data_IF_357866423309
#
_entry.id   IF_357866423309
#
_cell.length_a   1.000
_cell.length_b   1.000
_cell.length_c   1.000
_cell.angle_alpha   90.00
_cell.angle_beta   90.00
_cell.angle_gamma   90.00
#
_symmetry.space_group_name_H-M   'P 1'
#
loop_
_entity.id
_entity.type
_entity.pdbx_description
1 polymer ?
#
# COMPACT_ATOMS: atom_id res chain seq x y z
N UNK A 1 21.87 37.03 -13.91
CA UNK A 1 20.94 35.62 -13.79
C UNK A 1 20.83 35.11 -14.96
N UNK A 2 21.04 34.46 -15.09
CA UNK A 2 20.50 33.94 -16.55
C UNK A 2 19.38 33.09 -16.15
N UNK A 3 17.74 33.29 -16.69
CA UNK A 3 16.63 32.15 -16.86
C UNK A 3 17.09 31.37 -17.29
N UNK A 4 17.06 29.83 -17.03
CA UNK A 4 16.83 28.81 -17.67
C UNK A 4 15.13 28.73 -18.27
N UNK A 5 15.12 29.06 -19.68
CA UNK A 5 13.64 28.48 -19.86
C UNK A 5 13.27 27.49 -20.20
N UNK A 6 12.53 26.50 -19.62
CA UNK A 6 12.36 25.43 -19.77
C UNK A 6 11.33 25.35 -21.00
N UNK A 7 11.67 24.60 -21.83
CA UNK A 7 10.90 24.43 -22.84
C UNK A 7 10.53 22.86 -23.37
N UNK A 8 9.20 22.74 -23.46
CA UNK A 8 8.63 21.05 -23.73
C UNK A 8 8.24 21.10 -25.69
N UNK A 9 7.77 19.51 -25.59
CA UNK A 9 7.61 19.08 -27.32
C UNK A 9 6.09 18.43 -27.25
N UNK A 10 5.31 18.97 -28.56
CA UNK A 10 4.54 18.37 -28.40
C UNK A 10 4.05 18.04 -29.99
N UNK A 11 3.02 17.75 -30.30
CA UNK A 11 2.88 16.91 -31.76
C UNK A 11 1.61 18.19 -32.60
N UNK A 12 1.83 18.51 -33.62
CA UNK A 12 0.82 18.87 -34.59
C UNK A 12 0.07 17.63 -35.07
N UNK A 13 -1.07 18.11 -34.51
CA UNK A 13 -2.30 17.17 -34.70
C UNK A 13 -2.97 17.33 -36.30
N UNK A 14 -2.51 18.18 -37.20
CA UNK A 14 -2.70 18.17 -38.36
C UNK A 14 -1.42 17.06 -39.51
N UNK A 15 -0.58 17.35 -39.32
CA UNK A 15 0.77 16.52 -40.21
C UNK A 15 1.59 15.71 -39.21
N UNK A 16 1.19 15.90 -37.56
CA UNK A 16 2.35 15.29 -36.84
C UNK A 16 3.91 15.52 -36.66
N UNK A 17 4.12 16.54 -37.01
CA UNK A 17 5.22 17.57 -36.81
C UNK A 17 5.52 17.89 -35.43
N UNK A 18 7.30 17.40 -34.81
CA UNK A 18 7.34 17.69 -33.66
C UNK A 18 7.85 19.44 -33.04
N UNK A 19 6.67 19.88 -32.46
CA UNK A 19 6.66 21.22 -32.26
C UNK A 19 7.70 21.45 -30.89
N UNK A 20 8.23 22.90 -30.06
CA UNK A 20 8.79 22.88 -29.24
C UNK A 20 8.45 24.06 -28.67
N UNK A 21 7.92 24.44 -27.47
CA UNK A 21 7.22 25.47 -27.06
C UNK A 21 7.76 25.76 -25.91
N UNK A 22 7.38 27.08 -25.27
CA UNK A 22 8.12 27.29 -23.61
C UNK A 22 6.92 27.60 -22.63
N UNK A 23 6.99 27.52 -21.51
CA UNK A 23 5.60 26.94 -20.55
C UNK A 23 4.92 28.42 -20.57
N UNK A 24 5.46 29.77 -21.27
CA UNK A 24 4.77 31.00 -21.27
C UNK A 24 3.78 30.87 -22.39
N UNK A 25 3.88 30.01 -23.43
CA UNK A 25 3.07 29.93 -24.61
C UNK A 25 1.91 28.80 -23.97
N UNK A 26 1.79 28.13 -23.09
CA UNK A 26 0.77 27.15 -22.78
C UNK A 26 -0.79 27.87 -22.87
N UNK A 27 -1.77 27.45 -23.58
CA UNK A 27 -2.97 27.99 -23.68
C UNK A 27 -3.02 29.17 -24.97
N UNK A 28 -1.69 29.97 -25.40
CA UNK A 28 -1.71 30.38 -26.60
C UNK A 28 -1.91 29.59 -27.44
N UNK A 29 -1.84 30.48 -29.05
CA UNK A 29 -1.85 30.25 -30.56
C UNK A 29 -0.26 30.24 -31.23
N UNK A 30 0.25 29.01 -31.87
CA UNK A 30 1.16 29.12 -32.45
C UNK A 30 0.37 28.51 -34.30
N UNK A 31 1.41 28.75 -34.57
CA UNK A 31 1.34 27.77 -36.55
C UNK A 31 2.12 26.98 -36.55
N UNK A 32 2.04 25.44 -37.32
CA UNK A 32 2.76 24.56 -37.10
C UNK A 32 3.96 24.95 -38.47
N UNK A 33 4.99 24.77 -38.10
CA UNK A 33 5.84 25.16 -39.25
C UNK A 33 6.38 24.30 -40.38
N UNK A 34 5.56 22.76 -40.78
CA UNK A 34 5.27 22.40 -41.67
C UNK A 34 4.21 22.48 -42.09
N UNK A 35 3.26 22.54 -41.75
CA UNK A 35 1.86 22.25 -42.79
C UNK A 35 0.97 23.83 -42.34
N UNK A 36 1.18 24.57 -41.64
CA UNK A 36 1.01 26.23 -41.70
C UNK A 36 -0.39 26.43 -40.89
N UNK A 37 -0.50 25.12 -40.12
CA UNK A 37 -1.95 24.97 -39.07
C UNK A 37 -2.16 25.63 -37.84
N UNK A 38 -2.81 26.54 -37.50
CA UNK A 38 -3.14 27.55 -36.28
C UNK A 38 -3.61 26.27 -35.46
N UNK A 39 -2.53 26.17 -34.06
CA UNK A 39 -2.71 25.15 -33.39
C UNK A 39 -2.75 25.72 -31.66
N UNK A 40 -3.40 25.49 -31.26
CA UNK A 40 -3.34 25.90 -29.54
C UNK A 40 -2.13 25.13 -28.75
N UNK A 41 -1.43 25.45 -27.79
CA UNK A 41 -0.57 24.61 -27.04
C UNK A 41 -1.13 24.65 -25.49
N UNK A 42 -0.47 22.87 -25.78
CA UNK A 42 -1.17 21.83 -25.00
C UNK A 42 -0.71 22.46 -23.18
N UNK A 43 -1.33 22.36 -22.31
CA UNK A 43 -0.55 22.27 -20.62
C UNK A 43 -0.27 20.96 -20.21
N UNK A 44 1.39 20.91 -20.84
CA UNK A 44 1.84 19.94 -19.81
C UNK A 44 1.23 19.60 -19.09
N UNK A 45 1.00 18.02 -19.15
CA UNK A 45 0.63 17.06 -17.41
C UNK A 45 1.38 16.67 -16.92
N UNK A 46 2.19 17.68 -15.75
CA UNK A 46 2.74 17.37 -14.53
C UNK A 46 2.56 16.15 -14.54
N UNK A 47 3.54 14.91 -14.63
CA UNK A 47 3.15 13.80 -13.67
C UNK A 47 4.59 13.76 -12.54
N UNK A 48 3.35 13.96 -11.32
CA UNK A 48 3.83 13.58 -9.93
C UNK A 48 4.37 13.04 -10.01
N UNK A 49 5.93 12.52 -9.35
CA UNK A 49 6.51 11.20 -8.95
C UNK A 49 5.95 10.37 -7.35
N UNK A 50 4.58 10.49 -7.31
CA UNK A 50 3.88 9.45 -6.02
C UNK A 50 3.16 8.39 -6.77
N UNK A 51 2.98 8.17 -7.82
CA UNK A 51 2.71 6.63 -8.25
C UNK A 51 3.44 5.58 -9.00
N UNK A 52 4.75 5.77 -8.29
CA UNK A 52 5.69 5.00 -8.86
C UNK A 52 5.62 3.27 -8.85
N UNK A 53 4.50 2.50 -8.46
CA UNK A 53 4.41 1.27 -7.90
C UNK A 53 3.16 0.45 -8.73
N UNK A 54 2.68 1.28 -9.88
CA UNK A 54 2.14 0.50 -10.62
C UNK A 54 1.74 0.44 -12.40
N UNK A 55 3.19 0.01 -12.78
CA UNK A 55 3.20 -0.24 -14.67
C UNK A 55 4.52 -0.89 -14.73
N UNK A 56 4.66 -2.31 -13.39
CA UNK A 56 5.72 -3.22 -13.89
C UNK A 56 5.03 -4.76 -14.21
N UNK A 57 3.78 -4.52 -15.40
CA UNK A 57 3.81 -5.74 -15.45
C UNK A 57 2.48 -5.82 -16.76
N UNK A 58 2.86 -5.14 -17.98
CA UNK A 58 2.09 -5.47 -19.13
C UNK A 58 3.44 -5.81 -20.49
N UNK A 59 3.96 -6.74 -20.38
CA UNK A 59 4.64 -7.47 -21.68
C UNK A 59 3.24 -7.40 -22.85
N UNK A 60 3.72 -7.07 -23.52
CA UNK A 60 4.26 -7.39 -25.46
C UNK A 60 3.38 -8.42 -25.64
N UNK A 61 2.29 -8.40 -26.06
CA UNK A 61 1.14 -9.10 -26.72
C UNK A 61 0.11 -8.42 -27.47
N UNK A 62 -0.47 -8.16 -29.01
CA UNK A 62 -1.15 -7.86 -29.72
C UNK A 62 -1.31 -6.35 -30.20
N UNK A 63 -0.77 -5.68 -31.15
CA UNK A 63 -1.07 -4.70 -31.92
C UNK A 63 -1.23 -5.16 -33.00
N UNK A 64 -2.36 -5.22 -32.64
CA UNK A 64 -3.38 -5.94 -34.35
C UNK A 64 -4.07 -4.65 -34.54
N UNK A 65 -3.76 -4.65 -36.09
CA UNK A 65 -4.34 -3.30 -36.89
C UNK A 65 -5.84 -2.81 -36.75
N UNK A 66 -6.44 -2.09 -36.45
CA UNK A 66 -7.32 -1.47 -37.03
C UNK A 66 -7.29 -0.24 -37.88
N UNK A 67 -7.35 -0.92 -38.92
CA UNK A 67 -7.13 0.06 -40.26
C UNK A 67 -7.90 0.67 -39.98
N UNK A 68 -7.77 2.48 -40.24
CA UNK A 68 -8.82 3.52 -40.03
C UNK A 68 -9.37 3.79 -41.53
N UNK A 69 -10.89 3.63 -42.08
CA UNK A 69 -11.39 3.74 -42.64
C UNK A 69 -11.34 5.66 -43.33
N UNK A 70 -11.30 5.46 -44.81
CA UNK A 70 -10.56 6.88 -45.14
C UNK A 70 -11.93 7.43 -45.47
N UNK A 71 -11.66 8.32 -45.58
CA UNK A 71 -12.82 9.84 -45.59
C UNK A 71 -13.60 9.43 -46.97
N UNK A 72 -14.84 9.89 -47.28
CA UNK A 72 -15.82 9.51 -48.38
C UNK A 72 -16.06 11.08 -48.57
N UNK A 73 -15.95 11.76 -50.25
CA UNK A 73 -16.22 12.92 -50.55
C UNK A 73 -17.64 13.07 -50.07
N UNK A 74 -18.21 14.47 -49.63
CA UNK A 74 -19.29 15.01 -49.67
C UNK A 74 -19.72 15.81 -51.17
N UNK A 75 -20.51 14.88 -51.69
CA UNK A 75 -21.30 15.70 -53.07
C UNK A 75 -22.32 16.25 -52.16
N UNK A 76 -22.69 17.27 -52.63
CA UNK A 76 -24.25 18.43 -52.04
C UNK A 76 -25.53 17.43 -52.74
N UNK A 77 -26.09 16.87 -52.01
CA UNK A 77 -27.51 16.75 -52.18
C UNK A 77 -28.65 17.48 -50.95
N UNK A 78 -29.28 18.12 -51.49
CA UNK A 78 -30.20 19.08 -51.30
C UNK A 78 -31.13 18.31 -50.59
N UNK A 79 -31.86 18.50 -49.12
CA UNK A 79 -32.39 17.39 -48.70
C UNK A 79 -34.27 18.28 -49.07
N UNK A 80 -35.13 17.78 -50.01
CA UNK A 80 -36.37 17.89 -49.28
C UNK A 80 -36.70 16.76 -48.25
N UNK A 81 -37.55 17.67 -47.33
CA UNK A 81 -38.36 16.98 -46.20
C UNK A 81 -39.71 16.37 -46.83
N UNK A 82 -39.52 14.58 -46.63
CA UNK A 82 -40.72 14.25 -46.40
C UNK A 82 -41.33 13.37 -45.20
N UNK A 83 -42.59 13.46 -45.09
CA UNK A 83 -43.41 13.44 -43.77
C UNK A 83 -43.22 11.70 -43.25
N UNK A 84 -42.69 12.02 -41.66
CA UNK A 84 -42.46 11.41 -41.02
C UNK A 84 -43.67 10.46 -40.41
N UNK A 85 -43.87 8.97 -41.28
CA UNK A 85 -44.89 8.21 -40.80
C UNK A 85 -44.55 7.37 -39.42
N UNK A 86 -45.21 7.33 -38.44
CA UNK A 86 -45.44 6.27 -36.78
C UNK A 86 -45.80 4.91 -37.69
N UNK A 87 -44.70 4.11 -37.42
CA UNK A 87 -45.05 2.70 -37.57
C UNK A 87 -45.44 2.46 -35.88
N UNK A 88 -46.72 1.97 -36.33
CA UNK A 88 -47.25 1.14 -35.02
C UNK A 88 -46.63 0.03 -33.93
N UNK A 89 -46.02 0.17 -32.98
CA UNK A 89 -45.67 -0.90 -32.88
C UNK A 89 -46.45 -2.35 -32.57
N UNK A 90 -45.97 -3.26 -32.96
CA UNK A 90 -46.58 -4.40 -32.69
C UNK A 90 -46.21 -5.08 -31.54
N UNK A 91 -47.43 -5.34 -30.69
CA UNK A 91 -47.03 -6.09 -29.64
C UNK A 91 -46.96 -7.84 -30.05
N UNK A 92 -45.77 -8.43 -29.57
CA UNK A 92 -46.13 -10.29 -29.87
C UNK A 92 -45.01 -10.85 -30.95
N UNK A 93 -43.65 -11.08 -29.68
CA UNK A 93 -42.94 -11.80 -29.59
C UNK A 93 -41.98 -11.96 -28.00
N UNK A 94 -42.84 -13.15 -27.46
CA UNK A 94 -42.39 -13.33 -26.31
C UNK A 94 -40.81 -14.01 -26.67
N UNK A 95 -39.79 -12.36 -26.18
CA UNK A 95 -38.27 -12.54 -26.46
C UNK A 95 -37.38 -13.06 -25.93
N UNK A 96 -36.70 -14.35 -27.05
CA UNK A 96 -35.83 -14.79 -26.29
C UNK A 96 -34.98 -14.10 -25.08
N UNK A 97 -35.32 -14.72 -23.91
CA UNK A 97 -34.88 -14.17 -22.63
C UNK A 97 -33.45 -14.23 -22.26
N UNK A 98 -32.89 -12.83 -22.56
CA UNK A 98 -31.37 -12.57 -22.94
C UNK A 98 -30.85 -13.18 -21.69
N UNK A 99 -30.23 -14.19 -21.09
CA UNK A 99 -29.57 -14.89 -19.77
C UNK A 99 -28.03 -13.86 -19.79
N UNK A 100 -27.51 -13.36 -20.42
CA UNK A 100 -26.24 -12.34 -19.95
C UNK A 100 -26.39 -11.57 -18.93
N UNK A 101 -27.56 -11.04 -19.02
CA UNK A 101 -27.56 -9.83 -17.20
C UNK A 101 -27.61 -11.18 -16.18
N UNK A 102 -28.44 -12.26 -16.08
CA UNK A 102 -28.46 -13.07 -15.50
C UNK A 102 -26.49 -13.71 -14.88
N UNK A 103 -26.25 -14.20 -15.72
CA UNK A 103 -24.72 -14.65 -15.86
C UNK A 103 -24.09 -13.50 -15.27
N UNK A 104 -24.63 -12.61 -15.93
CA UNK A 104 -23.06 -10.83 -15.50
C UNK A 104 -23.52 -10.91 -13.45
N UNK A 105 -24.31 -10.71 -13.50
CA UNK A 105 -24.39 -10.45 -11.85
C UNK A 105 -24.21 -11.76 -10.93
N UNK A 106 -24.30 -12.80 -11.47
CA UNK A 106 -23.27 -13.86 -10.90
C UNK A 106 -22.08 -14.16 -10.44
N UNK A 107 -21.60 -13.35 -12.39
CA UNK A 107 -20.36 -13.51 -12.53
C UNK A 107 -19.62 -12.41 -11.55
N UNK A 108 -19.76 -10.80 -11.34
CA UNK A 108 -19.78 -10.13 -10.52
C UNK A 108 -19.57 -10.49 -9.06
N UNK A 109 -20.96 -11.64 -8.25
CA UNK A 109 -21.09 -11.58 -7.29
C UNK A 109 -19.76 -12.78 -6.67
N UNK A 110 -19.48 -13.78 -8.14
CA UNK A 110 -17.85 -14.32 -7.63
C UNK A 110 -16.89 -13.81 -7.67
N UNK A 111 -16.41 -13.05 -8.10
CA UNK A 111 -15.41 -12.09 -8.44
C UNK A 111 -15.63 -11.18 -7.14
N UNK A 112 -16.20 -10.43 -6.60
CA UNK A 112 -16.32 -9.69 -4.84
C UNK A 112 -16.34 -10.74 -4.07
N UNK A 113 -16.82 -12.19 -4.08
CA UNK A 113 -16.21 -13.21 -3.05
C UNK A 113 -14.64 -13.54 -2.93
N UNK A 114 -14.54 -13.59 -4.33
CA UNK A 114 -12.83 -14.18 -4.52
C UNK A 114 -11.91 -13.17 -3.99
N UNK A 115 -12.22 -11.83 -4.72
CA UNK A 115 -10.95 -10.89 -4.08
C UNK A 115 -11.65 -11.10 -2.18
N UNK A 116 -12.81 -10.80 -1.86
CA UNK A 116 -13.03 -10.06 -0.68
C UNK A 116 -12.41 -11.66 0.45
N UNK A 117 -12.64 -12.95 -0.36
CA UNK A 117 -11.88 -13.94 0.67
C UNK A 117 -10.34 -13.72 0.81
N UNK A 118 -9.64 -13.38 -0.51
CA UNK A 118 -8.26 -13.04 -0.44
C UNK A 118 -7.51 -12.08 0.65
N UNK A 119 -8.37 -10.95 1.70
CA UNK A 119 -8.60 -10.21 2.52
C UNK A 119 -8.17 -11.03 3.50
N UNK A 120 -9.10 -12.06 3.67
CA UNK A 120 -9.17 -12.87 5.01
C UNK A 120 -8.22 -13.83 5.35
N UNK A 121 -6.54 -13.73 4.17
CA UNK A 121 -5.83 -14.79 4.32
C UNK A 121 -4.13 -14.05 4.95
N UNK A 122 -4.40 -12.71 5.00
CA UNK A 122 -2.89 -12.05 5.22
C UNK A 122 -3.02 -11.68 7.25
N UNK A 123 -3.64 -12.56 7.45
CA UNK A 123 -3.50 -12.73 9.51
C UNK A 123 -3.29 -14.26 9.39
N UNK A 124 -1.99 -14.93 9.08
CA UNK A 124 -1.73 -15.54 9.50
C UNK A 124 0.29 -15.75 9.18
N UNK A 125 0.91 -14.98 9.34
CA UNK A 125 2.40 -15.16 9.59
C UNK A 125 2.76 -16.36 10.55
N UNK A 126 2.69 -17.73 10.00
CA UNK A 126 2.68 -18.92 10.75
C UNK A 126 4.43 -18.47 11.39
N UNK A 127 4.47 -17.88 12.58
CA UNK A 127 5.24 -17.75 13.15
C UNK A 127 5.35 -19.35 13.79
N UNK A 128 6.51 -20.23 13.55
CA UNK A 128 6.55 -21.59 14.46
C UNK A 128 6.54 -21.21 15.89
N UNK A 129 5.04 -21.21 16.57
CA UNK A 129 5.57 -21.73 18.09
C UNK A 129 6.61 -22.23 18.15
N UNK A 130 7.21 -22.29 19.55
CA UNK A 130 8.84 -23.28 20.10
C UNK A 130 7.49 -24.43 20.60
N UNK A 131 8.08 -25.34 20.34
CA UNK A 131 7.50 -26.69 20.56
C UNK A 131 7.84 -26.77 22.33
N UNK A 132 6.64 -25.71 22.49
CA UNK A 132 6.97 -27.00 23.82
C UNK A 132 5.86 -26.91 24.46
N UNK A 133 5.66 -28.62 24.79
CA UNK A 133 3.89 -29.04 25.01
C UNK A 133 4.04 -28.75 26.55
N UNK A 134 3.50 -27.87 27.04
CA UNK A 134 2.80 -28.05 28.48
C UNK A 134 1.23 -27.02 27.73
N UNK A 135 0.24 -28.14 28.51
CA UNK A 135 -1.24 -27.23 27.99
C UNK A 135 -1.66 -26.05 28.72
N UNK A 136 -2.46 -25.15 27.83
CA UNK A 136 -2.95 -23.66 27.90
C UNK A 136 -3.78 -24.08 29.44
N UNK A 137 -3.64 -23.61 30.59
CA UNK A 137 -4.02 -23.27 31.72
C UNK A 137 -4.39 -21.56 31.97
N UNK A 138 -5.89 -21.30 31.27
CA UNK A 138 -6.25 -19.72 31.64
C UNK A 138 -6.19 -19.83 32.68
N UNK A 139 -6.19 -18.02 33.41
CA UNK A 139 -6.05 -18.04 34.57
C UNK A 139 -5.05 -18.61 35.60
N UNK A 140 -3.45 -17.51 35.56
CA UNK A 140 -3.28 -16.47 36.84
C UNK A 140 -1.71 -15.62 35.75
N UNK A 141 -2.30 -14.59 36.01
CA UNK A 141 -1.50 -13.47 36.19
C UNK A 141 -0.67 -13.81 37.60
N UNK A 142 0.28 -14.68 37.20
CA UNK A 142 1.79 -14.83 37.54
C UNK A 142 2.68 -13.55 37.09
N UNK A 143 2.44 -12.92 38.22
CA UNK A 143 3.75 -11.31 37.98
C UNK A 143 4.71 -12.08 36.71
N UNK A 144 5.33 -11.93 35.78
CA UNK A 144 7.05 -12.68 35.38
C UNK A 144 7.79 -12.17 36.03
N UNK A 145 7.72 -11.44 36.82
CA UNK A 145 8.54 -10.08 37.57
C UNK A 145 9.49 -10.67 38.71
N UNK A 146 9.24 -12.07 38.80
CA UNK A 146 9.91 -12.60 40.10
C UNK A 146 10.70 -13.69 39.77
N UNK A 147 11.02 -14.06 38.22
CA UNK A 147 12.44 -15.06 37.89
C UNK A 147 13.37 -14.41 38.09
N UNK A 148 14.22 -14.73 38.60
CA UNK A 148 15.46 -13.82 38.92
C UNK A 148 16.26 -14.23 37.67
N UNK A 149 16.62 -14.82 36.71
CA UNK A 149 16.88 -15.25 35.72
C UNK A 149 16.48 -14.36 34.26
N UNK A 150 14.98 -14.16 34.46
CA UNK A 150 14.76 -12.91 33.50
C UNK A 150 14.48 -11.32 33.33
N UNK A 151 14.63 -11.12 31.99
CA UNK A 151 14.79 -10.06 31.78
C UNK A 151 13.60 -9.22 31.34
N UNK A 152 12.66 -8.41 31.80
CA UNK A 152 11.31 -7.84 31.63
C UNK A 152 11.32 -6.27 30.41
N UNK A 153 10.99 -6.84 29.15
CA UNK A 153 10.58 -5.47 28.68
C UNK A 153 9.44 -5.34 28.22
N UNK A 154 8.65 -4.20 28.93
CA UNK A 154 7.58 -4.10 28.41
C UNK A 154 7.05 -2.38 27.32
N UNK A 155 6.22 -2.92 26.57
CA UNK A 155 6.21 -1.83 25.53
C UNK A 155 4.73 -1.26 25.50
N UNK A 156 4.86 -0.05 26.02
CA UNK A 156 3.46 0.85 26.54
C UNK A 156 2.78 1.04 25.16
N UNK A 157 1.41 1.34 24.77
CA UNK A 157 0.57 1.97 23.71
C UNK A 157 1.34 3.31 23.32
N UNK A 158 1.97 4.04 24.35
CA UNK A 158 2.60 5.41 24.02
C UNK A 158 3.97 5.18 23.53
N UNK A 159 4.54 3.25 22.72
CA UNK A 159 6.26 3.40 22.51
C UNK A 159 7.05 3.71 23.57
N UNK A 160 6.86 3.66 24.51
CA UNK A 160 7.86 4.31 25.52
C UNK A 160 7.95 2.65 25.62
N UNK A 161 9.79 2.21 26.35
CA UNK A 161 9.90 0.96 26.89
C UNK A 161 10.49 1.48 28.57
N UNK A 162 9.67 0.03 29.44
CA UNK A 162 9.77 -0.23 30.67
C UNK A 162 10.50 -1.47 30.66
N UNK A 163 11.77 -1.30 31.60
CA UNK A 163 12.94 -2.39 31.59
C UNK A 163 12.55 -2.70 33.20
N UNK A 164 12.45 -4.19 33.59
CA UNK A 164 12.39 -4.99 34.58
C UNK A 164 13.38 -5.81 34.55
N UNK A 165 14.00 -5.85 36.13
CA UNK A 165 14.93 -7.25 36.48
C UNK A 165 14.68 -7.48 38.16
N UNK A 166 14.51 -8.96 38.24
CA UNK A 166 14.66 -9.05 39.80
C UNK A 166 15.40 -8.17 40.84
N UNK A 167 16.78 -8.01 39.97
CA UNK A 167 17.83 -7.06 40.88
C UNK A 167 16.86 -5.34 41.06
N UNK A 168 16.41 -5.28 40.28
CA UNK A 168 15.27 -3.67 40.44
C UNK A 168 14.11 -3.43 41.46
N UNK A 169 13.87 -2.73 42.43
CA UNK A 169 12.62 -2.98 42.86
C UNK A 169 11.78 -2.02 42.19
N UNK A 170 11.74 -1.61 41.30
CA UNK A 170 11.02 -0.59 40.11
C UNK A 170 11.55 -0.74 38.61
N UNK A 171 10.61 -0.97 37.69
CA UNK A 171 10.85 -0.67 36.64
C UNK A 171 11.45 0.74 35.98
N UNK A 172 12.50 0.48 34.86
CA UNK A 172 12.97 1.73 34.34
C UNK A 172 12.45 2.25 33.25
N UNK A 173 12.19 3.34 32.94
CA UNK A 173 11.48 4.02 32.03
C UNK A 173 12.57 3.79 31.17
N UNK A 174 12.50 3.88 29.89
CA UNK A 174 14.06 4.29 28.50
C UNK A 174 12.88 4.77 27.46
N UNK A 175 12.56 5.98 27.43
CA UNK A 175 11.97 6.68 26.28
C UNK A 175 12.61 6.90 24.77
N UNK A 176 14.21 6.72 25.06
CA UNK A 176 14.82 6.06 23.65
C UNK A 176 15.35 5.12 23.45
N UNK A 177 15.66 4.59 22.15
CA UNK A 177 16.49 3.19 22.10
C UNK A 177 17.79 2.98 22.75
N UNK A 178 18.65 4.15 22.90
CA UNK A 178 20.04 3.91 23.39
C UNK A 178 19.26 4.11 24.98
N UNK A 179 18.67 4.39 25.68
CA UNK A 179 18.19 3.87 26.46
C UNK A 179 18.02 2.72 27.03
N UNK A 180 17.07 1.96 25.98
CA UNK A 180 17.10 0.21 26.18
C UNK A 180 17.92 0.08 25.88
N UNK A 181 19.28 -0.06 25.37
CA UNK A 181 20.05 -0.80 24.84
C UNK A 181 20.85 -0.80 26.28
N UNK A 182 21.17 0.41 26.54
CA UNK A 182 21.87 0.61 27.90
C UNK A 182 20.91 -0.29 29.25
N UNK A 183 20.12 0.16 29.45
CA UNK A 183 19.45 -1.12 30.25
C UNK A 183 18.99 -2.24 30.38
N UNK A 184 19.06 -2.73 29.04
CA UNK A 184 19.33 -4.25 28.98
C UNK A 184 20.02 -4.88 29.48
N UNK A 185 21.16 -4.23 29.02
CA UNK A 185 22.67 -4.43 29.46
C UNK A 185 22.81 -4.64 30.69
N UNK A 186 22.49 -3.11 31.49
CA UNK A 186 22.62 -2.88 32.66
C UNK A 186 21.90 -4.25 33.58
N UNK A 187 20.53 -4.62 33.25
CA UNK A 187 20.12 -5.66 33.41
C UNK A 187 20.63 -7.03 33.69
N UNK A 188 21.12 -7.21 32.44
CA UNK A 188 22.44 -8.49 32.17
C UNK A 188 23.67 -8.65 33.39
N UNK A 189 24.05 -7.26 33.19
CA UNK A 189 25.15 -7.43 34.17
C UNK A 189 24.87 -7.14 35.63
N UNK A 190 23.93 -6.66 35.92
CA UNK A 190 23.07 -6.70 37.72
C UNK A 190 23.33 -7.89 38.58
N UNK A 191 23.34 -8.92 37.62
CA UNK A 191 23.79 -10.55 38.01
C UNK A 191 24.90 -11.01 37.83
N UNK A 192 25.82 -10.40 38.02
CA UNK A 192 27.23 -10.81 37.27
C UNK A 192 27.43 -12.59 37.95
N UNK A 193 26.91 -13.31 38.34
CA UNK A 193 27.04 -14.55 38.89
C UNK A 193 26.11 -15.69 38.46
N UNK A 194 24.67 -15.32 37.79
CA UNK A 194 23.91 -15.76 36.93
C UNK A 194 23.01 -14.86 35.92
N UNK A 195 24.09 -14.40 35.13
CA UNK A 195 23.48 -13.29 33.84
C UNK A 195 21.96 -14.11 33.75
N UNK A 196 21.33 -13.23 33.64
CA UNK A 196 19.34 -13.96 33.17
C UNK A 196 19.90 -14.17 31.88
N UNK A 197 19.35 -14.84 30.74
CA UNK A 197 19.60 -15.44 29.79
C UNK A 197 18.15 -15.42 28.86
N UNK A 198 16.79 -15.18 29.72
CA UNK A 198 15.67 -14.86 29.16
C UNK A 198 15.00 -13.55 28.72
N UNK A 199 14.99 -12.95 27.63
CA UNK A 199 13.91 -11.37 27.45
C UNK A 199 12.65 -11.93 27.53
N UNK A 200 11.79 -11.53 28.77
CA UNK A 200 10.40 -11.53 28.05
C UNK A 200 10.17 -10.27 27.53
N UNK A 201 9.27 -10.06 26.24
CA UNK A 201 8.88 -8.70 25.32
C UNK A 201 7.49 -8.40 25.80
N UNK A 202 7.05 -7.88 26.48
CA UNK A 202 5.23 -7.69 26.19
C UNK A 202 5.38 -6.38 25.82
N UNK A 203 4.55 -6.53 24.70
CA UNK A 203 4.09 -5.56 23.98
C UNK A 203 2.47 -5.40 23.93
N UNK A 204 2.27 -3.49 23.82
CA UNK A 204 0.52 -3.18 23.93
C UNK A 204 0.34 -3.99 22.12
N UNK A 205 -1.20 -4.08 22.26
CA UNK A 205 -1.66 -3.98 20.48
C UNK A 205 -1.72 -2.69 19.97
N UNK A 206 -1.51 -1.66 20.48
CA UNK A 206 -1.12 -0.60 19.59
C UNK A 206 0.52 0.23 19.66
N UNK A 207 0.88 -0.55 20.21
CA UNK A 207 3.00 -0.43 19.96
C UNK A 207 3.01 -0.32 18.79
N UNK A 208 4.03 0.24 18.00
CA UNK A 208 4.20 0.06 16.93
C UNK A 208 5.58 -0.83 16.63
N UNK A 209 5.22 -2.13 15.65
CA UNK A 209 6.00 -3.00 15.10
C UNK A 209 7.59 -2.76 15.19
N UNK A 210 7.79 -1.78 14.99
CA UNK A 210 9.69 -1.09 14.86
C UNK A 210 10.08 -1.34 15.97
N UNK A 211 9.09 -0.86 17.16
CA UNK A 211 9.50 -0.84 18.76
C UNK A 211 9.83 -2.32 19.28
N UNK A 212 9.15 -3.15 19.04
CA UNK A 212 8.59 -4.55 19.29
C UNK A 212 10.03 -5.21 18.59
N UNK A 213 10.51 -4.87 17.64
CA UNK A 213 11.65 -5.36 16.82
C UNK A 213 12.97 -4.92 17.41
N UNK A 214 12.64 -3.42 17.96
CA UNK A 214 14.71 -2.51 18.26
C UNK A 214 14.48 -3.30 20.06
N UNK A 215 13.19 -3.79 20.26
CA UNK A 215 13.44 -4.67 21.94
C UNK A 215 14.07 -5.95 21.71
N UNK A 216 13.78 -6.59 20.63
CA UNK A 216 14.54 -7.90 20.03
C UNK A 216 16.03 -7.66 19.72
N UNK A 217 16.15 -6.67 19.35
CA UNK A 217 17.19 -6.43 18.92
C UNK A 217 18.56 -6.08 20.02
N UNK A 218 18.02 -5.25 21.49
CA UNK A 218 18.40 -5.15 22.48
C UNK A 218 18.50 -6.10 23.30
N UNK A 219 18.00 -7.25 23.23
CA UNK A 219 18.09 -8.77 23.92
C UNK A 219 18.97 -9.47 23.64
N UNK A 220 19.44 -9.17 22.07
CA UNK A 220 20.06 -10.09 20.91
C UNK A 220 21.68 -9.29 21.17
N UNK A 221 21.65 -8.18 21.44
CA UNK A 221 22.97 -6.90 21.83
C UNK A 221 23.37 -7.46 23.15
N UNK A 222 22.50 -7.34 23.69
CA UNK A 222 22.45 -8.14 25.16
C UNK A 222 23.48 -9.39 25.34
N UNK A 223 23.01 -10.02 24.82
CA UNK A 223 23.35 -11.81 24.32
C UNK A 223 22.08 -12.11 25.06
N UNK A 224 21.26 -12.37 25.13
CA UNK A 224 20.37 -13.12 25.50
C UNK A 224 20.36 -14.18 24.92
N UNK A 225 19.60 -15.55 25.31
CA UNK A 225 20.14 -16.97 24.05
C UNK A 225 18.32 -16.85 24.12
N UNK A 226 17.59 -16.74 24.96
CA UNK A 226 16.39 -17.28 24.75
C UNK A 226 15.00 -15.87 24.72
N UNK A 227 14.27 -15.40 23.80
CA UNK A 227 13.38 -14.32 24.07
C UNK A 227 12.08 -15.72 23.73
N UNK A 228 11.00 -14.38 24.54
CA UNK A 228 9.64 -14.35 24.65
C UNK A 228 8.58 -13.29 24.21
N UNK A 229 7.77 -13.50 23.10
CA UNK A 229 7.25 -12.21 23.30
C UNK A 229 5.61 -12.66 23.77
N UNK A 230 5.02 -11.58 24.26
CA UNK A 230 3.46 -11.79 24.63
C UNK A 230 2.71 -10.40 24.01
N UNK A 231 1.81 -10.42 24.20
CA UNK A 231 1.27 -9.19 23.80
C UNK A 231 0.25 -9.12 24.68
N UNK A 232 -0.35 -7.29 25.01
CA UNK A 232 -1.44 -7.26 26.27
C UNK A 232 -2.31 -6.22 25.52
N UNK A 233 -3.51 -6.03 25.57
CA UNK A 233 -4.89 -5.05 25.35
C UNK A 233 -4.82 -3.85 26.56
N UNK A 234 -4.61 -4.10 27.63
CA UNK A 234 -4.34 -3.12 28.97
C UNK A 234 -3.36 -2.26 28.65
N UNK A 235 -3.73 -1.11 28.96
CA UNK A 235 -2.43 0.10 29.04
C UNK A 235 -2.36 0.08 30.52
N UNK A 236 -1.58 -0.23 30.80
CA UNK A 236 -0.16 -0.58 32.20
C UNK A 236 0.50 0.58 32.79
#
# INVERSE_FOLDING_TARGET
>A
MKHAHDHFRFRCPACGESLTATFDMVGGVTYCSECDTRLEVPKPTHFDDSDEEQFEELSEVDVVTKKRPAPVPHESVIAQEAPVAFSKKRDGEDGELDLTPMVDVTFLLLIFFMVTASFQIQKSMQIPAPKDNSPSSVSQQEEPEDDPDNILVRIDSFNTYYVGCAAWDQEREAPSEQELYRQVRAARDSNSASPPRTLIVIAHEECLHEKVVTALDAGMDAGVDSIRLQSTEEDM
#
